data_IF_947341203571
#
_entry.id   IF_947341203571
#
_cell.length_a   1.000
_cell.length_b   1.000
_cell.length_c   1.000
_cell.angle_alpha   90.00
_cell.angle_beta   90.00
_cell.angle_gamma   90.00
#
_symmetry.space_group_name_H-M   'P 1'
#
loop_
_entity.id
_entity.type
_entity.pdbx_description
1 polymer ?
#
# COMPACT_ATOMS: atom_id res chain seq x y z
N UNK A 1 -33.74 -31.98 11.73
CA UNK A 1 -32.36 -31.86 12.85
C UNK A 1 -31.47 -30.81 11.91
N UNK A 2 -31.50 -30.12 11.67
CA UNK A 2 -30.44 -29.03 10.84
C UNK A 2 -29.44 -28.96 11.88
N UNK A 3 -28.53 -29.81 11.42
CA UNK A 3 -26.74 -29.41 11.92
C UNK A 3 -26.39 -28.21 11.21
N UNK A 4 -26.91 -27.31 11.08
CA UNK A 4 -26.48 -25.99 10.84
C UNK A 4 -26.00 -25.48 12.18
N UNK A 5 -24.74 -25.74 12.23
CA UNK A 5 -23.41 -24.98 13.01
C UNK A 5 -23.86 -23.77 13.26
N UNK A 6 -24.53 -23.32 14.82
CA UNK A 6 -25.43 -22.12 15.14
C UNK A 6 -25.16 -20.87 14.40
N UNK A 7 -25.88 -20.91 13.28
CA UNK A 7 -25.47 -19.21 13.15
C UNK A 7 -26.19 -17.97 14.05
N UNK A 8 -24.60 -17.33 14.47
CA UNK A 8 -25.13 -16.48 15.31
C UNK A 8 -25.29 -14.96 14.09
N UNK A 9 -26.54 -14.68 14.18
CA UNK A 9 -26.68 -13.22 12.96
C UNK A 9 -26.21 -12.27 13.47
N UNK A 10 -25.19 -11.69 12.53
CA UNK A 10 -24.71 -10.63 13.12
C UNK A 10 -24.99 -9.16 12.06
N UNK A 11 -25.67 -8.42 12.79
CA UNK A 11 -26.37 -6.72 11.74
C UNK A 11 -24.87 -5.88 12.48
N UNK A 12 -24.92 -5.24 11.37
CA UNK A 12 -24.39 -3.75 12.14
C UNK A 12 -24.87 -2.57 11.20
N UNK A 13 -25.24 -1.58 11.54
CA UNK A 13 -25.62 -0.56 11.12
C UNK A 13 -24.79 0.09 9.73
N UNK A 14 -25.20 1.29 8.89
CA UNK A 14 -24.51 1.39 7.90
C UNK A 14 -23.90 3.18 8.77
N UNK A 15 -22.65 3.19 7.89
CA UNK A 15 -21.88 4.44 8.78
C UNK A 15 -20.68 3.87 9.59
N UNK A 16 -20.01 5.49 9.61
CA UNK A 16 -19.15 5.04 11.09
C UNK A 16 -19.26 4.48 12.32
N UNK A 17 -19.00 3.67 12.79
CA UNK A 17 -19.25 3.23 13.92
C UNK A 17 -17.82 2.99 14.76
N UNK A 18 -17.89 3.38 16.02
CA UNK A 18 -16.93 2.24 16.96
C UNK A 18 -16.96 1.13 17.36
N UNK A 19 -16.27 0.21 17.07
CA UNK A 19 -16.44 -1.34 17.27
C UNK A 19 -15.46 -1.72 18.24
N UNK A 20 -15.95 -2.45 19.31
CA UNK A 20 -14.80 -3.34 19.97
C UNK A 20 -14.03 -4.38 19.04
N UNK A 21 -13.06 -5.05 19.44
CA UNK A 21 -12.43 -6.30 18.88
C UNK A 21 -12.90 -7.12 18.55
N UNK A 22 -14.30 -7.60 19.65
CA UNK A 22 -15.09 -9.00 19.10
C UNK A 22 -16.04 -8.65 17.90
N UNK A 23 -16.55 -7.55 17.93
CA UNK A 23 -17.54 -7.09 16.97
C UNK A 23 -16.78 -6.80 15.66
N UNK A 24 -15.82 -6.07 15.67
CA UNK A 24 -14.24 -5.54 14.16
C UNK A 24 -14.05 -7.08 13.87
N UNK A 25 -13.96 -8.37 14.26
CA UNK A 25 -13.28 -9.24 14.03
C UNK A 25 -14.80 -10.18 13.23
N UNK A 26 -15.50 -10.39 13.98
CA UNK A 26 -17.22 -11.06 12.96
C UNK A 26 -17.17 -9.68 12.30
N UNK A 27 -17.24 -8.44 12.02
CA UNK A 27 -17.39 -7.58 10.76
C UNK A 27 -16.03 -7.77 9.79
N UNK A 28 -14.88 -8.61 10.27
CA UNK A 28 -14.13 -8.84 9.03
C UNK A 28 -14.13 -10.44 8.94
N UNK A 29 -14.90 -11.09 9.42
CA UNK A 29 -15.19 -12.85 8.98
C UNK A 29 -16.09 -13.06 8.14
N UNK A 30 -17.33 -11.95 8.48
CA UNK A 30 -18.78 -12.36 8.20
C UNK A 30 -18.91 -12.69 6.48
N UNK A 31 -18.68 -13.60 5.64
CA UNK A 31 -19.27 -14.31 4.12
C UNK A 31 -20.90 -13.68 3.75
N UNK A 32 -21.84 -13.49 4.31
CA UNK A 32 -23.37 -13.61 4.53
C UNK A 32 -23.51 -12.31 3.65
N UNK A 33 -23.13 -11.33 2.85
CA UNK A 33 -23.21 -10.66 1.85
C UNK A 33 -23.24 -11.03 0.12
N UNK A 34 -23.79 -10.38 -0.39
CA UNK A 34 -23.73 -11.00 -1.73
C UNK A 34 -22.25 -10.75 -2.48
N UNK A 35 -21.60 -9.97 -2.11
CA UNK A 35 -19.94 -10.22 -2.74
C UNK A 35 -18.96 -11.32 -2.22
N UNK A 36 -19.93 -12.13 -1.08
CA UNK A 36 -18.75 -13.15 -0.32
C UNK A 36 -17.65 -12.90 0.18
N UNK A 37 -16.56 -13.55 -0.39
CA UNK A 37 -15.03 -13.70 -0.03
C UNK A 37 -14.70 -12.09 -0.66
N UNK A 38 -15.11 -11.39 -1.78
CA UNK A 38 -15.09 -10.06 -2.03
C UNK A 38 -15.01 -8.72 -1.16
N UNK A 39 -16.13 -9.04 -0.94
CA UNK A 39 -16.64 -8.29 0.42
C UNK A 39 -16.24 -8.70 1.48
N UNK A 40 -15.47 -9.84 1.70
CA UNK A 40 -14.71 -9.93 3.19
C UNK A 40 -13.56 -9.13 3.26
N UNK A 41 -13.08 -9.35 1.69
CA UNK A 41 -11.05 -8.78 1.71
C UNK A 41 -11.45 -7.69 1.67
N UNK A 42 -12.81 -7.01 1.09
CA UNK A 42 -12.69 -5.24 1.33
C UNK A 42 -12.90 -4.52 3.04
N UNK A 43 -13.92 -5.53 3.55
CA UNK A 43 -14.24 -5.11 5.36
C UNK A 43 -12.79 -5.62 5.95
N UNK A 44 -11.87 -6.54 5.41
CA UNK A 44 -10.68 -6.93 6.51
C UNK A 44 -9.72 -5.43 6.36
N UNK A 45 -9.72 -5.50 4.90
CA UNK A 45 -9.08 -4.10 4.63
C UNK A 45 -9.38 -2.54 5.66
N UNK A 46 -10.81 -2.83 5.34
CA UNK A 46 -11.20 -1.32 6.14
C UNK A 46 -10.74 -1.29 7.42
N UNK A 47 -11.20 -2.85 8.32
CA UNK A 47 -10.63 -2.84 9.85
C UNK A 47 -9.17 -2.61 9.71
N UNK A 48 -8.21 -3.31 9.11
CA UNK A 48 -6.46 -3.07 8.97
C UNK A 48 -6.94 -1.50 9.08
N UNK A 49 -6.86 -0.78 8.19
CA UNK A 49 -6.98 0.54 7.95
C UNK A 49 -7.37 1.20 9.17
N UNK A 50 -8.05 1.52 9.44
CA UNK A 50 -8.91 1.86 10.97
C UNK A 50 -8.20 1.65 11.88
N UNK A 51 -7.46 0.37 12.52
CA UNK A 51 -6.42 -0.13 13.53
C UNK A 51 -5.37 0.45 13.00
N UNK A 52 -5.03 0.71 11.76
CA UNK A 52 -3.63 1.70 11.95
C UNK A 52 -3.68 3.12 12.05
N UNK A 53 -4.92 3.96 11.67
CA UNK A 53 -5.61 4.98 12.20
C UNK A 53 -5.62 5.46 13.27
N UNK A 54 -6.49 4.37 13.90
CA UNK A 54 -6.63 4.82 15.33
C UNK A 54 -5.01 4.56 16.31
N UNK A 55 -4.06 3.40 15.66
CA UNK A 55 -2.64 3.21 16.26
C UNK A 55 -1.89 4.60 16.37
N UNK A 56 -1.92 5.58 15.07
CA UNK A 56 -1.34 6.23 14.89
C UNK A 56 -1.63 7.61 15.73
N UNK A 57 -2.82 8.23 16.00
CA UNK A 57 -3.05 8.84 17.30
C UNK A 57 -2.38 8.89 17.88
N UNK A 58 -2.47 10.23 18.96
CA UNK A 58 -0.94 10.60 19.64
C UNK A 58 -1.28 10.19 20.98
N UNK A 59 -3.13 9.95 21.07
CA UNK A 59 -3.36 9.49 22.41
C UNK A 59 -2.93 8.39 23.04
N UNK A 60 -3.24 7.24 21.61
CA UNK A 60 -3.23 5.79 21.56
C UNK A 60 -1.48 5.23 21.92
N UNK A 61 -0.48 5.96 21.26
CA UNK A 61 0.94 5.89 21.02
C UNK A 61 1.49 5.47 22.39
N UNK A 62 1.58 5.83 23.44
CA UNK A 62 2.22 5.74 24.61
C UNK A 62 1.60 3.97 25.25
N UNK A 63 0.34 4.08 25.25
CA UNK A 63 -0.27 2.53 25.26
C UNK A 63 0.09 1.81 24.63
N UNK A 64 0.28 1.99 23.19
CA UNK A 64 0.71 1.16 22.32
C UNK A 64 2.22 0.53 22.39
N UNK A 65 2.93 1.78 22.60
CA UNK A 65 4.23 1.04 23.07
C UNK A 65 4.33 0.28 24.26
N UNK A 66 3.61 0.96 25.41
CA UNK A 66 3.67 0.33 26.64
C UNK A 66 3.48 -1.62 26.56
N UNK A 67 2.21 -1.94 25.61
CA UNK A 67 2.16 -3.24 25.37
C UNK A 67 2.62 -3.68 24.08
N UNK A 68 3.89 -3.16 23.42
CA UNK A 68 4.03 -3.46 22.50
C UNK A 68 4.57 -4.95 22.44
N UNK A 69 5.24 -5.69 23.57
CA UNK A 69 5.84 -6.39 24.03
C UNK A 69 4.95 -7.90 24.09
N UNK A 70 3.77 -7.07 24.80
CA UNK A 70 2.78 -8.23 24.45
C UNK A 70 1.86 -8.57 23.54
N UNK A 71 1.56 -7.03 22.70
CA UNK A 71 1.56 -7.65 20.93
C UNK A 71 2.24 -8.33 20.70
N UNK A 72 3.55 -8.58 20.53
CA UNK A 72 4.47 -9.44 19.73
C UNK A 72 4.46 -10.42 20.51
N UNK A 73 4.76 -10.87 21.65
CA UNK A 73 3.97 -12.52 21.96
C UNK A 73 2.76 -13.10 21.39
N UNK A 74 1.94 -12.15 21.31
CA UNK A 74 0.60 -12.48 20.95
C UNK A 74 0.71 -13.05 19.41
N UNK A 75 1.26 -11.72 18.84
CA UNK A 75 1.55 -11.96 17.39
C UNK A 75 2.72 -13.40 17.01
N UNK A 76 3.67 -13.48 17.57
CA UNK A 76 4.34 -14.71 17.34
C UNK A 76 3.70 -16.02 17.73
N UNK A 77 3.00 -15.66 18.53
CA UNK A 77 2.03 -17.13 18.79
C UNK A 77 1.11 -17.65 17.75
N UNK A 78 0.81 -17.12 16.71
CA UNK A 78 -0.31 -17.14 15.60
C UNK A 78 0.28 -16.65 14.09
N UNK A 79 1.42 -16.33 14.45
CA UNK A 79 1.81 -15.78 13.12
C UNK A 79 3.62 -16.30 13.04
N UNK A 80 3.81 -17.31 11.95
CA UNK A 80 5.12 -17.63 11.41
C UNK A 80 5.84 -16.26 10.47
N UNK A 81 6.67 -15.75 11.23
CA UNK A 81 7.80 -14.63 10.52
C UNK A 81 9.32 -15.01 10.85
N UNK A 82 9.54 -14.39 10.29
CA UNK A 82 11.63 -13.90 10.46
C UNK A 82 11.81 -12.84 10.60
N UNK A 83 10.67 -11.86 10.46
CA UNK A 83 10.87 -10.43 11.50
C UNK A 83 11.50 -10.54 12.90
N UNK A 84 12.42 -9.68 13.11
CA UNK A 84 12.70 -9.77 14.73
C UNK A 84 11.76 -8.49 15.35
N UNK A 85 12.01 -8.55 16.72
CA UNK A 85 11.07 -7.08 17.14
C UNK A 85 11.10 -5.89 16.76
N UNK A 86 12.74 -5.82 16.50
CA UNK A 86 13.22 -4.57 16.28
C UNK A 86 12.68 -4.12 15.04
N UNK A 87 12.88 -5.14 13.92
CA UNK A 87 12.62 -4.73 12.68
C UNK A 87 10.92 -4.56 12.61
N UNK A 88 10.28 -4.98 13.37
CA UNK A 88 9.00 -4.96 13.43
C UNK A 88 8.40 -3.58 13.91
N UNK A 89 9.24 -2.92 14.93
CA UNK A 89 9.20 -1.72 15.17
C UNK A 89 9.32 -0.64 14.00
N UNK A 90 10.60 -1.04 13.58
CA UNK A 90 11.18 -0.10 12.41
C UNK A 90 10.17 -0.04 11.31
N UNK A 91 9.36 -1.55 10.82
CA UNK A 91 8.21 -1.12 9.78
C UNK A 91 7.04 -0.17 10.46
N UNK A 92 6.79 -0.71 11.66
CA UNK A 92 6.03 0.22 12.37
C UNK A 92 5.94 1.52 12.49
N UNK A 93 7.18 2.43 12.47
CA UNK A 93 7.58 3.59 12.53
C UNK A 93 7.56 4.64 10.93
N UNK A 94 7.89 3.35 10.26
CA UNK A 94 7.86 3.98 8.53
C UNK A 94 6.06 4.24 8.28
N UNK A 95 5.45 3.01 8.39
CA UNK A 95 4.15 2.85 8.05
C UNK A 95 3.43 4.13 9.04
N UNK A 96 4.00 4.72 10.04
CA UNK A 96 3.60 5.85 10.61
C UNK A 96 3.73 7.10 10.12
N UNK A 97 5.23 7.06 9.73
CA UNK A 97 5.66 8.39 8.68
C UNK A 97 4.93 8.52 7.66
N UNK A 98 4.06 7.51 6.82
CA UNK A 98 4.09 7.29 5.93
C UNK A 98 2.04 8.24 5.66
N UNK A 99 2.05 8.76 5.05
CA UNK A 99 0.75 9.53 4.86
C UNK A 99 -0.14 9.05 4.30
N UNK A 100 -1.38 8.73 4.11
CA UNK A 100 -2.61 7.95 4.49
C UNK A 100 -2.53 7.60 2.62
N UNK A 101 -2.83 8.72 2.26
CA UNK A 101 -3.15 8.89 0.84
C UNK A 101 -1.84 8.28 -0.32
N UNK A 102 -1.17 8.11 0.42
CA UNK A 102 0.25 6.88 0.14
C UNK A 102 0.15 5.21 0.07
N UNK A 103 -0.56 4.92 1.01
CA UNK A 103 -1.07 3.54 1.18
C UNK A 103 -2.69 3.23 -0.31
N UNK A 104 -2.42 2.55 -0.92
CA UNK A 104 -3.49 1.75 -2.10
C UNK A 104 -3.44 0.69 -1.61
N UNK A 105 -4.98 0.21 -1.71
CA UNK A 105 -5.23 -0.88 -1.15
C UNK A 105 -6.45 -1.09 -2.39
N UNK A 106 -5.93 -1.98 -2.47
CA UNK A 106 -6.62 -3.36 -4.18
C UNK A 106 -7.38 -4.41 -3.69
N UNK A 107 -8.33 -4.84 -3.94
CA UNK A 107 -9.39 -5.88 -3.83
C UNK A 107 -9.34 -6.54 -5.33
N UNK A 108 -9.00 -8.04 -5.66
CA UNK A 108 -8.81 -8.26 -6.68
C UNK A 108 -10.79 -8.63 -6.53
N UNK A 109 -11.56 -8.09 -7.14
CA UNK A 109 -13.31 -8.30 -7.32
C UNK A 109 -13.71 -9.34 -8.68
N UNK A 110 -14.75 -9.43 -8.70
CA UNK A 110 -15.20 -9.96 -9.78
C UNK A 110 -14.91 -9.52 -10.77
N UNK A 111 -14.39 -8.21 -11.33
CA UNK A 111 -14.05 -7.28 -12.52
C UNK A 111 -12.80 -8.36 -12.75
N UNK A 112 -12.03 -8.77 -12.25
CA UNK A 112 -10.89 -9.40 -12.24
C UNK A 112 -10.53 -10.76 -12.47
N UNK A 113 -11.48 -11.62 -11.83
CA UNK A 113 -11.81 -12.86 -12.03
C UNK A 113 -13.29 -13.45 -12.10
N UNK A 114 -13.20 -14.87 -12.90
CA UNK A 114 -14.79 -15.51 -13.01
C UNK A 114 -14.44 -16.89 -12.40
N UNK A 115 -15.58 -16.94 -12.24
CA UNK A 115 -16.53 -18.05 -11.31
C UNK A 115 -16.46 -19.77 -12.80
N UNK A 116 -15.55 -20.40 -12.23
CA UNK A 116 -15.59 -21.85 -13.27
C UNK A 116 -15.56 -23.16 -12.27
N UNK A 117 -15.54 -24.06 -13.26
CA UNK A 117 -15.78 -25.33 -12.51
C UNK A 117 -15.16 -26.38 -13.22
N UNK A 118 -14.24 -26.77 -12.25
CA UNK A 118 -13.21 -27.76 -12.47
C UNK A 118 -13.61 -29.52 -13.46
N UNK A 119 -12.99 -30.39 -14.24
CA UNK A 119 -13.69 -31.47 -14.52
C UNK A 119 -14.25 -32.35 -13.30
N UNK A 120 -13.65 -31.83 -12.22
CA UNK A 120 -13.85 -32.75 -10.83
C UNK A 120 -15.34 -32.21 -10.51
N UNK A 121 -15.55 -31.18 -10.52
CA UNK A 121 -16.81 -30.39 -9.91
C UNK A 121 -16.40 -29.12 -9.08
N UNK A 122 -15.18 -28.82 -8.89
CA UNK A 122 -14.90 -27.99 -7.89
C UNK A 122 -14.70 -26.58 -8.36
N UNK A 123 -15.89 -25.67 -7.37
CA UNK A 123 -15.84 -24.28 -8.11
C UNK A 123 -14.49 -23.76 -7.69
N UNK A 124 -14.21 -22.98 -8.70
CA UNK A 124 -12.81 -22.34 -9.14
C UNK A 124 -12.99 -20.57 -9.44
N UNK A 125 -12.02 -19.42 -9.07
CA UNK A 125 -11.98 -18.74 -9.28
C UNK A 125 -10.77 -18.78 -10.57
N UNK A 126 -11.13 -18.24 -11.34
CA UNK A 126 -10.11 -18.22 -12.79
C UNK A 126 -9.84 -16.61 -12.89
N UNK A 127 -8.23 -16.38 -12.66
CA UNK A 127 -7.97 -14.90 -12.72
C UNK A 127 -7.78 -14.32 -14.60
N UNK A 128 -8.36 -13.37 -14.44
CA UNK A 128 -8.41 -12.80 -15.92
C UNK A 128 -7.36 -11.65 -16.06
N UNK A 129 -5.99 -12.36 -16.44
CA UNK A 129 -4.53 -11.98 -16.59
C UNK A 129 -4.12 -10.50 -17.03
N UNK A 130 -4.52 -10.38 -17.90
CA UNK A 130 -4.48 -9.34 -18.50
C UNK A 130 -5.48 -7.78 -18.01
N UNK A 131 -6.29 -7.77 -16.99
CA UNK A 131 -6.72 -7.28 -16.50
C UNK A 131 -6.08 -6.98 -15.24
N UNK A 132 -5.13 -7.46 -14.28
CA UNK A 132 -4.59 -7.96 -13.48
C UNK A 132 -3.41 -7.01 -13.58
N UNK A 133 -2.62 -7.29 -14.80
CA UNK A 133 -1.56 -7.01 -15.02
C UNK A 133 -1.78 -5.73 -15.06
N UNK A 134 -2.56 -4.98 -15.56
CA UNK A 134 -2.81 -3.55 -16.05
C UNK A 134 -2.79 -2.87 -14.36
N UNK A 135 -4.07 -3.44 -13.50
CA UNK A 135 -4.15 -3.06 -12.16
C UNK A 135 -2.76 -2.98 -11.32
N UNK A 136 -1.85 -4.34 -11.52
CA UNK A 136 -0.56 -4.69 -10.93
C UNK A 136 0.41 -3.36 -10.86
N UNK A 137 0.90 -3.25 -12.39
CA UNK A 137 1.08 -2.24 -12.99
C UNK A 137 0.89 -0.48 -12.57
N UNK A 138 -0.32 -0.23 -12.32
CA UNK A 138 -0.94 0.89 -11.82
C UNK A 138 -0.42 0.57 -10.33
N UNK A 139 -0.64 -0.25 -9.16
CA UNK A 139 -0.75 -0.78 -8.27
C UNK A 139 0.77 -0.12 -7.69
N UNK A 140 1.68 -0.61 -8.53
CA UNK A 140 3.11 -0.79 -8.13
C UNK A 140 3.90 0.54 -9.58
N UNK A 141 3.13 1.41 -10.09
CA UNK A 141 3.82 2.42 -10.75
C UNK A 141 4.71 3.22 -9.37
N UNK A 142 5.95 3.84 -9.83
CA UNK A 142 6.68 4.65 -9.23
C UNK A 142 5.76 6.01 -9.00
N UNK A 143 5.63 6.47 -7.57
CA UNK A 143 5.15 7.98 -7.52
C UNK A 143 5.39 8.50 -8.73
N UNK A 144 4.13 9.56 -9.07
CA UNK A 144 4.50 10.34 -10.51
C UNK A 144 5.38 11.53 -9.67
N UNK A 145 6.48 11.59 -9.66
CA UNK A 145 6.99 13.26 -9.26
C UNK A 145 6.53 13.76 -10.01
N UNK A 146 6.06 15.52 -10.10
CA UNK A 146 5.66 16.19 -10.69
C UNK A 146 7.00 16.44 -11.32
N UNK A 147 6.22 16.68 -12.68
CA UNK A 147 7.56 17.15 -13.68
C UNK A 147 7.59 18.22 -13.27
N UNK A 148 8.74 19.31 -12.63
CA UNK A 148 8.66 20.27 -12.38
C UNK A 148 8.30 21.37 -13.98
N UNK A 149 7.11 22.58 -13.43
CA UNK A 149 7.04 23.35 -14.79
C UNK A 149 8.14 23.66 -15.39
N UNK A 150 8.69 23.07 -16.40
CA UNK A 150 9.70 23.31 -17.65
C UNK A 150 9.91 24.69 -17.55
N UNK A 151 8.85 25.84 -17.39
CA UNK A 151 9.34 27.38 -17.13
C UNK A 151 9.79 27.96 -16.08
N UNK A 152 9.50 27.02 -14.86
CA UNK A 152 9.89 27.57 -13.49
C UNK A 152 11.46 27.19 -13.21
N UNK A 153 12.15 25.90 -14.19
CA UNK A 153 13.00 25.14 -14.27
C UNK A 153 14.82 25.96 -13.82
N UNK A 154 14.61 26.93 -15.08
CA UNK A 154 15.84 27.93 -15.33
C UNK A 154 15.91 28.91 -14.12
N UNK A 155 14.77 29.59 -13.06
CA UNK A 155 14.53 29.90 -12.49
C UNK A 155 15.48 29.57 -10.90
N UNK A 156 14.94 28.25 -10.59
CA UNK A 156 14.59 27.16 -9.37
C UNK A 156 16.33 27.02 -9.74
N UNK A 157 17.18 26.79 -10.87
CA UNK A 157 18.44 25.86 -10.80
C UNK A 157 19.39 27.50 -10.74
N UNK A 158 19.09 28.46 -10.71
CA UNK A 158 20.03 29.68 -10.87
C UNK A 158 20.72 30.03 -8.94
N UNK A 159 18.82 29.78 -8.72
CA UNK A 159 18.88 30.12 -7.53
C UNK A 159 19.67 29.21 -6.19
N UNK A 160 19.59 27.82 -7.03
CA UNK A 160 20.09 26.83 -6.27
C UNK A 160 22.06 27.21 -5.89
N UNK A 161 22.27 27.14 -7.40
CA UNK A 161 23.73 27.79 -7.45
C UNK A 161 24.50 26.46 -7.59
N UNK A 162 23.88 25.37 -8.03
CA UNK A 162 23.66 23.79 -7.80
C UNK A 162 24.96 23.63 -8.82
N UNK A 163 26.14 22.93 -8.95
CA UNK A 163 26.92 22.53 -9.76
C UNK A 163 26.99 20.91 -10.04
N UNK A 164 26.87 20.79 -11.60
CA UNK A 164 26.33 19.80 -12.51
C UNK A 164 27.46 19.00 -13.43
N UNK A 165 27.65 17.69 -12.78
CA UNK A 165 28.77 17.65 -13.32
C UNK A 165 27.78 16.39 -14.70
N UNK A 166 28.50 16.16 -15.72
CA UNK A 166 28.06 15.69 -17.10
C UNK A 166 28.86 14.59 -17.56
N UNK A 167 28.37 13.22 -17.41
CA UNK A 167 28.67 11.89 -17.78
C UNK A 167 28.70 11.40 -18.86
N UNK A 168 29.12 10.97 -19.70
CA UNK A 168 28.79 10.42 -20.89
C UNK A 168 28.62 8.81 -20.64
N UNK A 169 27.64 8.17 -20.22
CA UNK A 169 27.31 6.56 -20.20
C UNK A 169 27.44 5.92 -21.48
N UNK A 170 27.35 6.50 -22.71
CA UNK A 170 26.83 5.72 -24.24
C UNK A 170 28.38 5.83 -24.47
N UNK A 171 28.32 4.94 -25.64
CA UNK A 171 29.49 4.70 -26.60
C UNK A 171 29.38 5.10 -27.24
N UNK A 172 28.65 6.26 -27.51
CA UNK A 172 28.60 7.61 -28.21
C UNK A 172 29.68 8.52 -28.07
N UNK A 173 30.62 9.28 -28.76
CA UNK A 173 31.54 10.03 -28.69
C UNK A 173 31.18 11.36 -28.43
N UNK A 174 31.63 12.23 -27.67
CA UNK A 174 30.91 13.62 -27.39
C UNK A 174 29.77 13.83 -26.81
N UNK A 175 28.59 13.19 -26.87
CA UNK A 175 27.65 13.02 -26.67
C UNK A 175 27.44 14.20 -25.37
N UNK A 176 28.49 13.93 -24.12
CA UNK A 176 28.48 14.52 -22.99
C UNK A 176 29.19 16.18 -22.55
N UNK A 177 29.71 16.41 -24.08
CA UNK A 177 30.47 17.75 -24.23
C UNK A 177 28.96 18.96 -25.18
N UNK A 178 28.44 18.20 -25.69
CA UNK A 178 27.20 18.96 -26.44
C UNK A 178 25.82 18.57 -25.31
N UNK A 179 26.06 18.23 -24.40
CA UNK A 179 24.46 18.18 -23.49
C UNK A 179 25.22 19.18 -22.59
N UNK A 180 26.64 19.40 -22.12
CA UNK A 180 27.24 20.61 -21.15
C UNK A 180 27.27 22.05 -22.16
N UNK A 181 27.28 21.90 -23.15
CA UNK A 181 27.37 22.95 -24.31
C UNK A 181 25.73 23.83 -23.93
N UNK A 182 24.66 22.63 -24.35
CA UNK A 182 23.50 22.98 -23.75
C UNK A 182 23.42 23.85 -22.68
N UNK A 183 23.21 22.92 -21.67
CA UNK A 183 23.26 23.01 -19.98
C UNK A 183 23.78 24.80 -20.22
N UNK A 184 25.08 25.04 -20.41
CA UNK A 184 25.84 26.02 -20.17
C UNK A 184 24.68 27.63 -21.18
N UNK A 185 24.51 27.23 -21.88
CA UNK A 185 23.19 27.89 -22.85
C UNK A 185 22.13 28.21 -22.13
N UNK A 186 21.48 27.10 -21.00
CA UNK A 186 20.71 27.53 -19.94
C UNK A 186 21.15 28.26 -19.03
N UNK A 187 21.66 28.53 -18.87
CA UNK A 187 22.44 29.48 -17.64
C UNK A 187 22.96 28.10 -16.08
N UNK A 188 22.68 27.42 -16.52
CA UNK A 188 23.17 26.49 -15.60
C UNK A 188 24.85 26.20 -15.65
N UNK A 189 25.45 26.04 -13.89
CA UNK A 189 26.39 25.79 -13.67
C UNK A 189 27.12 24.12 -13.75
N UNK A 190 27.92 24.19 -14.83
CA UNK A 190 27.97 22.60 -15.18
C UNK A 190 29.91 23.23 -15.00
N UNK A 191 30.37 22.04 -14.14
CA UNK A 191 31.53 21.62 -13.71
C UNK A 191 32.38 20.90 -14.90
N UNK A 192 33.67 20.97 -14.92
CA UNK A 192 34.38 20.04 -15.85
C UNK A 192 34.57 18.28 -15.40
#
# INVERSE_FOLDING_TARGET
PDNCYGYDPFTIDAGLQRLDGATALKYARTRATFGGDVDRAGRQQQVINAVRDQAIQLDTLPQLLFRAPQLWQSYQAHVTTNLSFDEALQLANLVRSMPGQNIRNVVLDYSYVYNDTTFDGQQVLVPVREKIRVLRDEVFAPPVVPTPDIEALPTAITVEDARVAVFNGTPTFGLAAETQTYLLSQDVNVTE
#
